data_IF_227937377787
#
_entry.id   IF_227937377787
#
_cell.length_a   1.000
_cell.length_b   1.000
_cell.length_c   1.000
_cell.angle_alpha   90.00
_cell.angle_beta   90.00
_cell.angle_gamma   90.00
#
_symmetry.space_group_name_H-M   'P 1'
#
loop_
_entity.id
_entity.type
_entity.pdbx_description
1 polymer ?
#
# COMPACT_ATOMS: atom_id res chain seq x y z
N UNK A 1 -18.04 -40.45 54.04
CA UNK A 1 -17.05 -39.74 53.11
C UNK A 1 -17.98 -40.16 51.62
N UNK A 2 -18.97 -39.06 51.33
CA UNK A 2 -19.99 -38.65 50.55
C UNK A 2 -19.90 -37.19 49.82
N UNK A 3 -19.33 -36.57 51.05
CA UNK A 3 -19.06 -35.22 50.44
C UNK A 3 -18.18 -34.50 49.56
N UNK A 4 -17.06 -34.91 48.80
CA UNK A 4 -15.86 -34.81 48.37
C UNK A 4 -15.81 -34.97 46.91
N UNK A 5 -17.48 -35.88 45.89
CA UNK A 5 -17.23 -35.50 44.92
C UNK A 5 -18.28 -34.97 44.26
N UNK A 6 -18.56 -34.36 44.49
CA UNK A 6 -20.05 -33.20 44.46
C UNK A 6 -19.20 -31.91 44.36
N UNK A 7 -18.33 -31.72 44.50
CA UNK A 7 -17.70 -30.44 44.76
C UNK A 7 -16.58 -30.02 43.79
N UNK A 8 -15.96 -31.42 43.46
CA UNK A 8 -15.01 -31.63 42.18
C UNK A 8 -15.58 -31.38 40.89
N UNK A 9 -17.13 -31.91 40.44
CA UNK A 9 -17.92 -32.15 39.22
C UNK A 9 -18.17 -30.80 39.01
N UNK A 10 -18.34 -29.70 40.24
CA UNK A 10 -19.08 -27.93 39.96
C UNK A 10 -17.80 -27.09 39.92
N UNK A 11 -16.39 -27.96 40.20
CA UNK A 11 -15.35 -26.92 40.06
C UNK A 11 -14.60 -27.33 38.50
N UNK A 12 -15.03 -28.49 38.13
CA UNK A 12 -14.68 -28.68 36.62
C UNK A 12 -15.77 -28.46 35.36
N UNK A 13 -16.98 -28.02 35.65
CA UNK A 13 -17.54 -27.73 34.75
C UNK A 13 -17.91 -25.67 34.70
N UNK A 14 -17.32 -25.36 35.85
CA UNK A 14 -17.09 -23.74 36.36
C UNK A 14 -15.44 -23.40 35.49
N UNK A 15 -14.47 -24.06 35.37
CA UNK A 15 -13.38 -24.04 34.76
C UNK A 15 -13.70 -24.26 33.23
N UNK A 16 -14.54 -25.48 32.74
CA UNK A 16 -14.95 -25.51 31.60
C UNK A 16 -15.10 -24.28 30.69
N UNK A 17 -16.55 -23.70 31.27
CA UNK A 17 -17.22 -22.66 30.88
C UNK A 17 -16.63 -21.78 30.88
N UNK A 18 -15.34 -21.23 31.74
CA UNK A 18 -14.72 -20.05 31.98
C UNK A 18 -14.05 -20.34 30.72
N UNK A 19 -13.36 -21.58 30.11
CA UNK A 19 -12.15 -21.51 28.79
C UNK A 19 -12.80 -21.81 27.75
N UNK A 20 -14.45 -21.80 28.09
CA UNK A 20 -15.12 -21.99 27.02
C UNK A 20 -15.43 -20.64 26.67
N UNK A 21 -15.78 -19.63 27.34
CA UNK A 21 -16.00 -18.02 27.71
C UNK A 21 -14.41 -17.24 26.70
N UNK A 22 -13.06 -17.68 27.44
CA UNK A 22 -12.08 -17.46 27.33
C UNK A 22 -11.79 -17.41 25.61
N UNK A 23 -12.14 -18.91 25.46
CA UNK A 23 -11.99 -18.89 23.46
C UNK A 23 -12.86 -17.71 22.65
N UNK A 24 -14.00 -17.48 23.20
CA UNK A 24 -15.14 -16.81 22.65
C UNK A 24 -14.50 -15.31 22.73
N UNK A 25 -13.61 -14.96 23.06
CA UNK A 25 -13.21 -13.79 23.63
C UNK A 25 -12.17 -13.18 22.50
N UNK A 26 -11.59 -14.03 21.67
CA UNK A 26 -10.57 -13.85 20.63
C UNK A 26 -11.04 -14.03 19.17
N UNK A 27 -12.41 -13.42 18.85
CA UNK A 27 -12.56 -13.25 17.50
C UNK A 27 -12.43 -11.73 17.66
N UNK A 28 -11.58 -11.39 16.41
CA UNK A 28 -11.40 -10.14 16.04
C UNK A 28 -12.69 -9.54 15.43
N UNK A 29 -13.35 -8.80 15.95
CA UNK A 29 -14.84 -8.26 15.00
C UNK A 29 -14.50 -7.05 14.10
N UNK A 30 -14.05 -7.72 13.18
CA UNK A 30 -14.14 -6.90 12.20
C UNK A 30 -15.25 -6.63 11.92
N UNK A 31 -15.66 -5.15 11.20
CA UNK A 31 -16.87 -4.36 11.33
C UNK A 31 -17.16 -4.74 9.58
N UNK A 32 -16.67 -5.61 8.95
CA UNK A 32 -17.52 -6.08 8.28
C UNK A 32 -17.03 -7.75 7.67
N UNK A 33 -18.22 -8.64 7.41
CA UNK A 33 -18.33 -9.99 7.04
C UNK A 33 -17.28 -10.75 5.98
N UNK A 34 -16.96 -11.68 5.62
CA UNK A 34 -16.32 -11.92 4.63
C UNK A 34 -16.94 -11.94 3.31
N UNK A 35 -18.66 -12.21 3.28
CA UNK A 35 -19.71 -11.83 2.55
C UNK A 35 -19.99 -10.51 1.76
N UNK A 36 -19.27 -9.67 2.74
CA UNK A 36 -19.24 -8.16 2.39
C UNK A 36 -17.54 -7.87 1.58
N UNK A 37 -17.16 -8.98 2.30
CA UNK A 37 -15.66 -8.13 1.49
C UNK A 37 -16.06 -9.26 -0.27
N UNK A 38 -16.60 -10.01 -0.29
CA UNK A 38 -16.88 -10.81 -1.61
C UNK A 38 -17.12 -10.06 -2.37
N UNK A 39 -17.72 -8.80 -2.28
CA UNK A 39 -19.05 -8.23 -3.23
C UNK A 39 -17.66 -6.87 -3.38
N UNK A 40 -16.20 -7.35 -2.95
CA UNK A 40 -15.12 -6.29 -3.37
C UNK A 40 -14.20 -6.97 -4.71
N UNK A 41 -14.56 -8.22 -5.15
CA UNK A 41 -13.75 -9.03 -5.84
C UNK A 41 -14.36 -7.97 -7.40
N UNK A 42 -13.57 -7.85 -8.49
CA UNK A 42 -13.28 -7.94 -9.88
C UNK A 42 -12.22 -9.01 -10.19
N UNK A 43 -12.29 -9.05 -11.98
CA UNK A 43 -11.50 -9.96 -12.33
C UNK A 43 -9.86 -9.94 -11.81
N UNK A 44 -9.03 -8.68 -11.72
CA UNK A 44 -7.92 -8.42 -11.18
C UNK A 44 -8.27 -8.40 -9.84
N UNK A 45 -7.50 -8.55 -8.90
CA UNK A 45 -7.58 -8.30 -7.62
C UNK A 45 -6.32 -7.91 -6.60
N UNK A 46 -6.44 -6.61 -6.49
CA UNK A 46 -4.64 -6.18 -5.87
C UNK A 46 -4.92 -5.54 -4.72
N UNK A 47 -3.38 -5.65 -3.92
CA UNK A 47 -3.86 -5.21 -2.83
C UNK A 47 -2.49 -3.97 -2.77
N UNK A 48 -2.79 -2.59 -2.11
CA UNK A 48 -1.57 -1.50 -2.16
C UNK A 48 -1.89 -1.11 -0.50
N UNK A 49 0.16 -1.23 -0.16
CA UNK A 49 0.14 -1.33 1.30
C UNK A 49 1.16 -0.49 1.37
N UNK A 50 1.70 0.63 2.36
CA UNK A 50 3.02 1.38 1.86
C UNK A 50 2.70 2.04 3.47
N UNK A 51 4.18 2.88 3.37
CA UNK A 51 4.59 3.49 5.05
C UNK A 51 4.42 2.62 5.97
N UNK A 52 5.21 1.26 6.04
CA UNK A 52 4.50 0.19 6.61
C UNK A 52 5.80 0.12 8.08
N UNK A 53 6.75 0.17 7.59
CA UNK A 53 7.79 -0.38 8.49
C UNK A 53 7.87 0.36 9.92
N UNK A 54 7.52 -0.26 10.77
CA UNK A 54 7.24 0.49 12.31
C UNK A 54 7.91 -0.71 13.09
N UNK A 55 8.76 -2.05 12.47
CA UNK A 55 8.42 -3.00 13.36
C UNK A 55 7.76 -3.64 14.42
N UNK A 56 6.41 -3.35 13.86
CA UNK A 56 5.20 -4.12 14.55
C UNK A 56 4.64 -3.34 15.03
N UNK A 57 5.01 -2.27 15.47
CA UNK A 57 4.42 -1.12 16.07
C UNK A 57 3.13 -0.23 15.42
N UNK A 58 2.73 0.26 16.11
CA UNK A 58 1.36 0.79 16.15
C UNK A 58 0.48 0.24 15.29
N UNK A 59 -0.26 0.56 14.03
CA UNK A 59 -1.57 -0.82 13.89
C UNK A 59 -0.81 -1.38 12.69
N UNK A 60 0.45 -1.48 12.43
CA UNK A 60 1.33 -2.51 11.49
C UNK A 60 0.71 -3.63 11.01
N UNK A 61 0.26 -4.69 12.79
CA UNK A 61 0.53 -5.57 12.92
C UNK A 61 -1.33 -6.03 12.83
N UNK A 62 -1.90 -5.08 13.18
CA UNK A 62 -3.16 -5.28 13.71
C UNK A 62 -4.04 -5.52 11.67
N UNK A 63 -3.10 -4.44 10.58
CA UNK A 63 -3.38 -4.80 9.48
C UNK A 63 -2.73 -5.30 8.47
N UNK A 64 -1.30 -6.18 9.00
CA UNK A 64 -0.74 -7.16 8.58
C UNK A 64 -2.01 -8.34 8.68
N UNK A 65 -2.28 -8.62 9.60
CA UNK A 65 -3.18 -9.80 10.08
C UNK A 65 -4.64 -9.38 8.79
N UNK A 66 -5.01 -8.64 9.41
CA UNK A 66 -6.32 -8.36 8.67
C UNK A 66 -6.36 -8.17 7.00
N UNK A 67 -4.92 -7.76 6.20
CA UNK A 67 -4.79 -8.18 5.27
C UNK A 67 -4.53 -9.91 4.52
N UNK A 68 -4.04 -10.51 5.81
CA UNK A 68 -3.88 -11.74 5.33
C UNK A 68 -5.63 -12.57 5.44
N UNK A 69 -6.47 -12.08 6.43
CA UNK A 69 -7.72 -12.64 6.31
C UNK A 69 -8.16 -12.17 5.22
N UNK A 70 -8.71 -11.23 4.84
CA UNK A 70 -9.33 -10.63 3.97
C UNK A 70 -8.73 -11.47 2.52
N UNK A 71 -7.75 -11.63 2.43
CA UNK A 71 -6.83 -12.43 1.46
C UNK A 71 -7.31 -14.10 0.85
N UNK A 72 -8.18 -14.12 2.46
CA UNK A 72 -8.93 -15.91 2.51
C UNK A 72 -10.06 -15.37 1.13
N UNK A 73 -10.61 -14.21 1.20
CA UNK A 73 -11.75 -14.08 0.50
C UNK A 73 -11.58 -13.61 -0.51
N UNK A 74 -10.51 -12.98 -0.37
CA UNK A 74 -10.62 -11.39 -2.34
C UNK A 74 -9.65 -12.15 -3.00
N UNK A 75 -8.64 -12.99 -2.54
CA UNK A 75 -7.74 -14.07 -3.81
C UNK A 75 -7.06 -12.81 -4.08
N UNK A 76 -6.21 -11.47 -3.69
CA UNK A 76 -5.05 -11.13 -4.25
C UNK A 76 -4.05 -11.46 -5.11
N UNK A 77 -3.73 -11.16 -6.09
CA UNK A 77 -2.45 -11.44 -7.05
C UNK A 77 -1.61 -11.03 -6.43
N UNK A 78 -1.27 -9.77 -5.79
CA UNK A 78 0.13 -9.21 -5.29
C UNK A 78 -0.41 -8.45 -4.40
N UNK A 79 0.65 -7.51 -3.76
CA UNK A 79 0.50 -6.70 -2.69
C UNK A 79 1.69 -5.47 -3.53
N UNK A 80 0.83 -4.23 -3.75
CA UNK A 80 1.82 -3.06 -4.56
C UNK A 80 2.45 -2.57 -3.20
N UNK A 81 3.88 -2.31 -3.15
CA UNK A 81 4.10 -1.81 -1.38
C UNK A 81 4.71 -0.62 -2.03
N UNK A 82 3.83 0.75 -1.76
CA UNK A 82 4.01 1.91 -2.79
C UNK A 82 5.47 2.47 -1.77
N UNK A 83 6.33 2.02 -1.04
CA UNK A 83 7.57 3.21 -0.54
C UNK A 83 7.18 3.12 1.10
N UNK A 84 8.17 3.74 1.25
CA UNK A 84 8.84 3.69 2.72
C UNK A 84 7.84 2.37 3.64
N UNK A 85 8.61 1.03 3.17
CA UNK A 85 8.61 -0.18 3.89
C UNK A 85 9.67 -0.39 4.79
N UNK A 86 10.63 0.22 5.35
CA UNK A 86 12.14 0.65 6.19
C UNK A 86 12.25 1.90 6.79
N UNK A 87 11.02 2.33 7.82
CA UNK A 87 11.44 3.23 8.69
C UNK A 87 12.70 3.20 10.10
N UNK A 88 13.64 4.07 9.92
CA UNK A 88 13.39 5.77 9.80
C UNK A 88 14.61 5.77 8.80
N UNK A 89 15.52 5.17 9.18
CA UNK A 89 16.91 4.96 8.16
C UNK A 89 16.96 4.07 7.12
N UNK A 90 16.07 3.57 6.73
CA UNK A 90 15.50 2.09 5.64
C UNK A 90 16.59 1.14 5.98
N UNK A 91 17.20 0.71 5.13
CA UNK A 91 17.81 -1.02 5.52
C UNK A 91 19.62 -0.76 5.44
N UNK A 92 20.70 -1.31 5.56
CA UNK A 92 22.00 -1.38 5.71
C UNK A 92 22.54 -2.23 4.43
N UNK A 93 21.61 -3.31 4.31
CA UNK A 93 21.81 -4.42 3.67
C UNK A 93 20.75 -5.46 3.37
N UNK A 94 20.84 -6.48 2.35
CA UNK A 94 19.63 -7.21 2.58
C UNK A 94 20.03 -8.99 3.81
N UNK A 95 20.69 -8.63 4.13
CA UNK A 95 20.81 -9.42 5.31
C UNK A 95 20.78 -8.54 7.05
N UNK A 96 19.84 -7.41 6.62
CA UNK A 96 19.71 -5.95 7.87
C UNK A 96 18.30 -6.79 8.32
N UNK A 97 18.40 -6.77 9.73
CA UNK A 97 17.44 -7.41 10.77
C UNK A 97 16.17 -6.92 10.18
N UNK A 98 15.87 -5.48 10.20
CA UNK A 98 14.71 -4.45 9.64
C UNK A 98 13.71 -5.38 8.59
N UNK A 99 14.11 -6.31 7.73
CA UNK A 99 14.01 -7.38 7.02
C UNK A 99 12.93 -8.01 7.64
N UNK A 100 13.06 -8.70 8.72
CA UNK A 100 12.37 -9.51 9.35
C UNK A 100 11.38 -9.34 9.87
N UNK A 101 11.79 -7.34 11.06
CA UNK A 101 11.06 -6.92 11.85
C UNK A 101 9.78 -6.29 11.29
N UNK A 102 10.35 -5.92 9.69
CA UNK A 102 9.48 -4.65 9.20
C UNK A 102 8.63 -5.00 8.03
N UNK A 103 8.67 -6.69 7.76
CA UNK A 103 8.64 -7.70 6.77
C UNK A 103 7.75 -8.52 6.48
N UNK A 104 8.80 -9.58 6.90
CA UNK A 104 8.55 -11.39 6.76
C UNK A 104 7.91 -11.70 7.81
N UNK A 105 8.16 -11.05 9.15
CA UNK A 105 7.53 -11.62 10.14
C UNK A 105 6.05 -11.31 10.47
N UNK A 106 6.01 -9.99 10.12
CA UNK A 106 4.37 -9.33 10.27
C UNK A 106 3.95 -9.55 9.02
N UNK A 107 4.12 -9.64 7.41
CA UNK A 107 3.41 -10.06 6.52
C UNK A 107 3.23 -11.81 6.24
N UNK A 108 3.44 -12.48 7.29
CA UNK A 108 3.72 -13.44 7.79
C UNK A 108 2.48 -14.49 7.19
N UNK A 109 1.52 -14.15 7.44
CA UNK A 109 0.22 -14.61 7.21
C UNK A 109 0.08 -15.89 5.75
N UNK A 110 -0.38 -17.11 5.59
CA UNK A 110 -0.46 -17.90 4.72
C UNK A 110 -0.34 -17.43 2.91
N UNK A 111 -1.42 -16.19 3.41
CA UNK A 111 -2.29 -16.05 1.94
C UNK A 111 -1.38 -14.40 1.74
N UNK A 112 -0.36 -13.90 2.37
CA UNK A 112 0.23 -12.89 2.01
C UNK A 112 1.76 -13.60 1.60
N UNK A 113 1.95 -14.80 1.45
CA UNK A 113 3.06 -15.13 0.85
C UNK A 113 2.93 -15.58 -0.97
N UNK A 114 2.48 -14.43 -1.57
CA UNK A 114 2.58 -14.02 -2.76
C UNK A 114 3.36 -13.13 -3.31
N UNK A 115 3.37 -12.83 -4.84
CA UNK A 115 4.69 -11.20 -4.87
C UNK A 115 4.22 -10.14 -4.03
N UNK A 116 5.16 -9.69 -3.74
CA UNK A 116 5.10 -7.74 -3.80
C UNK A 116 6.11 -7.17 -4.41
N UNK A 117 5.39 -5.87 -4.66
CA UNK A 117 5.67 -5.16 -5.81
C UNK A 117 5.99 -3.75 -5.25
N UNK A 118 7.37 -3.81 -5.04
CA UNK A 118 7.91 -2.46 -3.95
C UNK A 118 8.03 -1.24 -5.13
N UNK A 119 8.04 -0.37 -4.27
CA UNK A 119 8.74 1.02 -4.92
C UNK A 119 9.37 1.78 -3.59
N UNK A 120 10.58 2.27 -4.09
CA UNK A 120 11.42 3.04 -2.73
C UNK A 120 10.66 4.30 -2.52
N UNK A 121 10.60 4.36 -1.15
CA UNK A 121 10.25 5.78 -0.56
C UNK A 121 11.63 6.58 -0.33
N UNK A 122 11.33 7.88 0.85
CA UNK A 122 12.29 8.49 0.76
C UNK A 122 13.37 7.98 1.92
N UNK A 123 12.49 7.33 2.62
CA UNK A 123 13.09 6.19 3.72
C UNK A 123 14.25 5.26 3.66
N UNK A 124 13.99 4.79 2.30
CA UNK A 124 14.63 3.33 1.61
C UNK A 124 15.78 4.43 1.15
N UNK A 125 15.96 5.67 0.70
CA UNK A 125 16.77 6.68 0.27
C UNK A 125 17.49 7.20 1.20
N UNK A 126 17.26 7.15 2.56
CA UNK A 126 18.51 7.24 3.69
C UNK A 126 19.33 6.14 4.38
N UNK A 127 18.95 4.65 3.47
CA UNK A 127 19.77 3.94 3.74
C UNK A 127 20.35 3.66 2.70
N UNK A 128 20.32 1.91 2.30
CA UNK A 128 20.55 1.49 0.98
C UNK A 128 19.86 0.89 -0.40
N UNK A 129 19.72 1.73 -1.26
CA UNK A 129 18.55 1.84 -2.11
C UNK A 129 18.91 0.06 -2.79
N UNK A 130 20.37 0.24 -3.18
CA UNK A 130 20.71 -1.22 -3.53
C UNK A 130 20.11 -2.42 -2.61
N UNK A 131 20.33 -2.63 -1.71
CA UNK A 131 19.45 -3.92 -0.60
C UNK A 131 18.29 -3.99 -1.07
N UNK A 132 17.39 -2.75 -1.16
CA UNK A 132 16.26 -2.94 -1.67
C UNK A 132 15.64 -3.37 -2.22
N UNK A 133 16.44 -3.43 -3.93
CA UNK A 133 16.31 -3.72 -5.17
C UNK A 133 16.98 -4.91 -5.04
N UNK A 134 17.88 -5.45 -4.15
CA UNK A 134 18.08 -7.02 -4.56
C UNK A 134 17.82 -7.48 -4.01
N UNK A 135 17.06 -7.34 -2.85
CA UNK A 135 16.16 -8.15 -1.69
C UNK A 135 15.35 -9.43 -2.25
N UNK A 136 15.06 -9.20 -3.53
CA UNK A 136 14.48 -10.67 -4.32
C UNK A 136 14.91 -11.66 -4.49
N UNK A 137 16.50 -11.75 -4.28
CA UNK A 137 17.84 -12.68 -3.93
C UNK A 137 17.55 -13.19 -2.69
N UNK A 138 16.68 -13.21 -1.86
CA UNK A 138 16.53 -13.44 -0.29
C UNK A 138 15.49 -13.78 -0.37
N UNK A 139 14.42 -13.04 -0.56
CA UNK A 139 12.86 -13.22 -0.80
C UNK A 139 12.45 -13.29 -1.85
N UNK A 140 11.60 -14.76 -2.06
CA UNK A 140 11.05 -14.90 -3.48
C UNK A 140 9.61 -14.39 -3.39
N UNK A 141 9.70 -13.83 -2.81
CA UNK A 141 8.01 -12.76 -2.73
C UNK A 141 8.57 -10.87 -3.41
N UNK A 142 9.77 -10.80 -3.00
CA UNK A 142 9.77 -9.53 -3.09
C UNK A 142 10.45 -9.23 -4.45
N UNK A 143 9.10 -8.78 -5.39
CA UNK A 143 9.72 -8.69 -7.04
C UNK A 143 9.50 -6.92 -7.49
N UNK A 144 11.11 -6.80 -7.08
CA UNK A 144 11.27 -5.62 -7.87
C UNK A 144 12.07 -5.29 -8.61
N UNK A 145 11.39 -5.13 -10.18
CA UNK A 145 11.35 -5.15 -11.25
C UNK A 145 12.94 -4.12 -11.44
N UNK A 146 13.41 -2.91 -10.50
CA UNK A 146 14.27 -1.66 -10.98
C UNK A 146 13.55 -0.43 -10.22
N UNK A 147 14.28 0.29 -10.48
CA UNK A 147 14.47 1.67 -9.92
C UNK A 147 12.72 2.17 -9.82
N UNK A 148 12.33 1.76 -11.67
CA UNK A 148 10.99 2.51 -12.11
C UNK A 148 10.72 0.93 -13.67
N UNK A 149 9.14 0.60 -12.99
CA UNK A 149 9.46 -0.76 -13.81
C UNK A 149 7.74 -0.52 -13.94
N UNK A 150 7.26 -1.89 -14.79
CA UNK A 150 5.55 -2.07 -15.18
C UNK A 150 5.25 -3.23 -14.16
N UNK A 151 4.34 -3.96 -14.39
CA UNK A 151 3.53 -5.30 -14.10
C UNK A 151 2.53 -4.67 -14.78
N UNK A 152 1.68 -5.95 -15.68
CA UNK A 152 0.55 -5.71 -16.19
C UNK A 152 -0.16 -7.40 -16.14
N UNK A 153 -1.37 -7.19 -15.41
CA UNK A 153 -2.37 -8.55 -15.20
C UNK A 153 -3.73 -8.29 -16.25
N UNK A 154 -3.45 -10.16 -16.75
CA UNK A 154 -4.63 -10.22 -17.87
C UNK A 154 -5.34 -11.34 -16.93
N UNK A 155 -6.57 -10.92 -16.33
CA UNK A 155 -7.73 -12.00 -15.83
C UNK A 155 -9.08 -11.95 -16.58
N UNK A 156 -9.45 -12.84 -17.08
CA UNK A 156 -10.84 -13.10 -17.59
C UNK A 156 -10.93 -12.20 -19.14
N UNK A 157 -9.59 -12.02 -19.72
CA UNK A 157 -9.61 -11.14 -20.50
C UNK A 157 -9.76 -9.61 -20.38
N UNK A 158 -9.76 -9.35 -18.78
CA UNK A 158 -9.32 -7.58 -18.30
C UNK A 158 -7.94 -7.24 -17.91
N UNK A 159 -7.35 -6.10 -18.73
CA UNK A 159 -6.12 -6.39 -18.37
C UNK A 159 -5.70 -4.43 -17.40
N UNK A 160 -5.02 -4.85 -16.62
CA UNK A 160 -4.60 -3.71 -15.81
C UNK A 160 -3.12 -3.88 -15.79
N UNK A 161 -2.26 -2.09 -16.00
CA UNK A 161 -1.26 -2.18 -16.03
C UNK A 161 -0.69 -1.52 -14.70
N UNK A 162 0.19 -1.62 -13.83
CA UNK A 162 0.81 -0.99 -13.11
C UNK A 162 1.90 -0.43 -13.58
N UNK A 163 2.37 1.61 -13.50
CA UNK A 163 3.50 1.61 -13.43
C UNK A 163 4.14 2.40 -12.91
N UNK A 164 5.26 1.76 -12.27
CA UNK A 164 5.96 1.87 -10.71
C UNK A 164 6.76 2.98 -11.22
N UNK A 165 7.00 4.28 -10.24
CA UNK A 165 7.71 5.49 -10.76
C UNK A 165 8.70 5.90 -9.69
N UNK A 166 9.64 5.70 -9.38
CA UNK A 166 10.81 6.14 -8.73
C UNK A 166 10.94 7.96 -8.26
N UNK A 167 10.31 8.52 -6.81
CA UNK A 167 9.82 9.58 -6.97
C UNK A 167 10.25 10.98 -6.46
N UNK A 168 11.14 9.64 -5.21
CA UNK A 168 12.35 10.80 -4.49
C UNK A 168 13.39 11.40 -5.22
N UNK A 169 14.35 10.73 -6.37
CA UNK A 169 15.00 11.51 -7.21
C UNK A 169 14.30 12.45 -7.82
N UNK A 170 12.89 12.78 -8.41
CA UNK A 170 12.41 13.69 -8.71
C UNK A 170 12.19 14.83 -8.49
N UNK A 171 12.36 14.74 -6.76
CA UNK A 171 12.26 15.90 -5.97
C UNK A 171 13.35 16.69 -5.58
N UNK A 172 13.63 17.75 -5.64
CA UNK A 172 14.66 18.81 -5.86
C UNK A 172 15.67 18.55 -4.15
N UNK A 173 14.73 18.71 -3.18
CA UNK A 173 14.94 18.63 -1.72
C UNK A 173 15.75 17.08 -1.23
N UNK A 174 15.56 16.38 -1.82
CA UNK A 174 16.00 15.01 -2.12
C UNK A 174 17.26 14.56 -2.56
N UNK A 175 17.65 15.41 -3.78
CA UNK A 175 19.29 15.61 -4.07
C UNK A 175 20.20 16.38 -3.65
N UNK A 176 19.10 17.36 -2.91
CA UNK A 176 20.43 18.52 -2.15
C UNK A 176 20.22 17.86 -0.63
N UNK A 177 19.84 17.59 -0.21
CA UNK A 177 20.56 16.67 0.99
C UNK A 177 20.43 15.42 0.82
N UNK A 178 22.38 15.73 0.13
CA UNK A 178 23.28 14.27 -0.11
C UNK A 178 23.70 13.70 1.35
N UNK A 179 23.99 13.98 2.19
CA UNK A 179 24.04 13.50 3.17
C UNK A 179 23.28 12.88 4.25
N UNK A 180 22.03 12.98 3.68
CA UNK A 180 20.63 12.29 4.19
C UNK A 180 19.85 11.22 2.99
N UNK A 181 20.50 11.55 1.66
CA UNK A 181 19.70 10.62 0.80
C UNK A 181 21.17 10.92 -0.17
N UNK A 182 22.11 9.46 -0.43
CA UNK A 182 23.06 10.05 -0.74
C UNK A 182 22.83 9.14 -1.87
N UNK A 183 21.92 8.36 -2.47
CA UNK A 183 21.18 8.05 -3.75
C UNK A 183 20.76 8.89 -4.49
N UNK A 184 19.90 10.16 -4.28
CA UNK A 184 18.98 10.60 -4.95
C UNK A 184 19.30 11.51 -6.29
N UNK A 185 20.52 11.84 -5.51
CA UNK A 185 21.57 13.24 -6.71
C UNK A 185 22.23 11.97 -7.98
N UNK A 186 22.24 10.99 -7.77
CA UNK A 186 22.93 9.89 -8.53
C UNK A 186 21.88 9.65 -9.66
N UNK A 187 20.74 9.81 -9.34
CA UNK A 187 19.58 8.83 -10.83
C UNK A 187 19.89 9.66 -11.71
N UNK A 188 19.07 8.69 -12.82
CA UNK A 188 19.10 9.56 -14.07
C UNK A 188 17.49 9.63 -13.93
N UNK A 189 17.11 11.08 -14.23
CA UNK A 189 15.94 11.46 -13.66
C UNK A 189 15.45 11.77 -15.25
N UNK A 190 15.86 12.30 -15.94
CA UNK A 190 15.55 12.04 -17.23
C UNK A 190 15.26 10.64 -18.20
N UNK A 191 15.86 10.09 -17.75
CA UNK A 191 16.07 8.40 -18.43
C UNK A 191 14.28 8.28 -17.76
N UNK A 192 14.71 8.31 -16.54
CA UNK A 192 13.19 7.80 -15.93
C UNK A 192 11.89 8.75 -16.41
N UNK A 193 11.93 9.75 -17.39
CA UNK A 193 11.10 10.60 -17.07
C UNK A 193 10.29 10.45 -18.99
N UNK A 194 11.52 9.99 -19.91
CA UNK A 194 11.44 9.37 -20.99
C UNK A 194 10.67 8.47 -20.90
N UNK A 195 11.47 7.33 -20.41
CA UNK A 195 10.78 5.75 -20.10
C UNK A 195 9.38 5.44 -19.69
N UNK A 196 8.93 6.43 -19.14
CA UNK A 196 7.60 6.97 -18.50
C UNK A 196 6.61 7.19 -19.93
N UNK A 197 7.07 8.46 -20.15
CA UNK A 197 6.27 8.70 -21.25
C UNK A 197 6.38 7.85 -22.75
N UNK A 198 7.44 7.14 -22.60
CA UNK A 198 7.13 5.83 -24.34
C UNK A 198 6.52 4.83 -23.50
N UNK A 199 6.57 4.36 -21.92
CA UNK A 199 5.34 3.43 -21.21
C UNK A 199 4.27 3.87 -21.74
N UNK A 200 3.56 5.03 -21.20
CA UNK A 200 2.44 5.26 -21.51
C UNK A 200 2.39 5.38 -23.02
N UNK A 201 2.91 6.50 -23.76
CA UNK A 201 2.30 6.12 -25.16
C UNK A 201 1.81 5.09 -25.64
N UNK A 202 2.36 3.51 -24.99
CA UNK A 202 2.55 2.62 -25.60
C UNK A 202 1.39 1.46 -24.85
N UNK A 203 0.67 2.20 -24.15
CA UNK A 203 0.00 1.35 -22.31
C UNK A 203 -1.85 1.39 -23.82
N UNK A 204 -2.37 0.41 -23.56
CA UNK A 204 -3.72 -0.15 -24.13
C UNK A 204 -4.21 -1.57 -23.25
N UNK A 205 -3.79 -1.05 -21.98
CA UNK A 205 -4.56 -1.86 -21.72
C UNK A 205 -5.82 -1.01 -20.76
N UNK A 206 -6.82 -2.00 -20.37
CA UNK A 206 -8.17 -1.54 -20.10
C UNK A 206 -8.09 -0.19 -18.91
N UNK A 207 -7.24 -0.38 -18.22
CA UNK A 207 -7.11 0.33 -17.24
C UNK A 207 -5.62 0.28 -16.87
N UNK A 208 -5.08 1.93 -16.77
CA UNK A 208 -3.58 1.89 -16.41
C UNK A 208 -3.46 2.98 -14.86
N UNK A 209 -2.96 2.33 -14.03
CA UNK A 209 -2.59 2.66 -12.59
C UNK A 209 -1.09 3.38 -12.78
N UNK A 210 -0.73 4.32 -11.99
CA UNK A 210 0.51 4.88 -11.94
C UNK A 210 0.56 4.93 -10.67
N UNK A 211 2.15 4.48 -10.01
CA UNK A 211 2.37 4.49 -8.51
C UNK A 211 3.98 5.24 -8.10
N UNK A 212 3.18 6.41 -7.65
CA UNK A 212 4.68 6.76 -7.09
C UNK A 212 4.51 6.52 -5.17
N UNK A 213 5.80 7.22 -4.46
CA UNK A 213 5.96 7.22 -3.10
C UNK A 213 5.73 8.72 -2.66
N UNK A 214 5.47 9.80 -3.13
CA UNK A 214 5.24 11.07 -3.13
C UNK A 214 3.70 11.54 -3.80
N UNK A 215 2.52 12.13 -3.28
CA UNK A 215 1.32 12.90 -3.81
C UNK A 215 2.35 13.94 -4.72
N UNK A 216 0.84 13.82 -5.76
CA UNK A 216 1.47 15.00 -6.78
C UNK A 216 0.11 16.38 -5.73
N UNK A 217 -0.94 15.70 -5.46
CA UNK A 217 -1.60 16.96 -4.85
C UNK A 217 -2.12 15.76 -3.29
N UNK A 218 -2.05 16.54 -2.31
CA UNK A 218 -2.37 16.20 -1.02
C UNK A 218 -2.69 17.78 -0.06
N UNK A 219 -3.18 17.51 1.00
CA UNK A 219 -3.27 17.82 2.20
C UNK A 219 -2.23 17.60 3.06
N UNK A 220 -1.03 18.48 3.79
CA UNK A 220 -0.33 17.86 4.49
C UNK A 220 0.68 18.77 4.73
N UNK A 221 1.20 19.27 6.08
CA UNK A 221 1.93 20.21 7.04
C UNK A 221 3.32 20.18 6.33
N UNK A 222 3.80 19.42 5.27
CA UNK A 222 4.79 19.48 5.00
C UNK A 222 4.83 21.02 3.75
N UNK A 223 5.95 20.73 3.67
CA UNK A 223 6.58 22.33 2.60
C UNK A 223 6.50 21.71 1.13
N UNK A 224 5.75 22.66 0.14
CA UNK A 224 5.12 22.56 -0.99
C UNK A 224 6.02 21.81 -2.12
N UNK A 225 7.50 21.83 -2.00
CA UNK A 225 8.74 21.87 -2.94
C UNK A 225 8.38 19.93 -3.77
N UNK A 226 7.90 18.88 -2.64
CA UNK A 226 7.84 18.03 -3.00
C UNK A 226 6.37 17.75 -4.35
N UNK A 227 5.68 18.73 -3.86
CA UNK A 227 4.68 18.42 -4.83
C UNK A 227 4.56 19.55 -5.81
N UNK A 228 5.14 20.27 -5.38
CA UNK A 228 5.52 21.45 -6.73
C UNK A 228 6.67 21.12 -7.95
N UNK A 229 7.73 20.16 -7.48
CA UNK A 229 8.21 19.21 -8.34
C UNK A 229 7.98 18.22 -9.00
N UNK A 230 6.84 17.94 -8.50
CA UNK A 230 6.36 16.48 -9.06
C UNK A 230 4.89 17.19 -10.43
N UNK A 231 4.28 18.30 -9.71
CA UNK A 231 3.46 18.68 -10.71
C UNK A 231 3.95 19.53 -12.09
N UNK A 232 5.77 19.62 -11.84
CA UNK A 232 6.23 20.54 -12.65
C UNK A 232 6.91 19.38 -13.58
N UNK A 233 7.38 18.06 -13.24
CA UNK A 233 7.77 17.23 -13.61
C UNK A 233 7.30 15.58 -14.21
N UNK A 234 6.61 15.39 -13.64
CA UNK A 234 5.47 14.10 -13.41
C UNK A 234 4.33 14.17 -14.06
N UNK A 235 3.35 15.09 -14.00
CA UNK A 235 2.41 15.53 -13.89
C UNK A 235 1.85 16.14 -15.49
N UNK A 236 2.71 16.92 -16.45
CA UNK A 236 2.59 16.56 -17.89
C UNK A 236 2.59 15.60 -18.41
N UNK A 237 3.57 14.56 -18.01
CA UNK A 237 3.41 13.76 -18.96
C UNK A 237 2.77 12.07 -18.57
N UNK A 238 1.94 12.00 -16.96
CA UNK A 238 0.64 11.61 -16.84
C UNK A 238 -0.63 11.92 -17.36
N UNK A 239 -0.66 13.23 -17.77
CA UNK A 239 -2.02 13.89 -18.72
C UNK A 239 -2.01 14.13 -20.28
N UNK A 240 -0.73 13.61 -20.88
CA UNK A 240 -0.68 13.51 -22.08
C UNK A 240 -1.51 12.65 -22.69
N UNK A 241 -1.33 11.12 -22.49
CA UNK A 241 -2.07 10.73 -23.37
C UNK A 241 -3.64 10.14 -23.01
N UNK A 242 -4.30 10.80 -22.36
CA UNK A 242 -5.78 10.66 -21.14
C UNK A 242 -6.01 8.62 -20.99
N UNK A 243 -4.98 7.85 -20.96
CA UNK A 243 -4.58 6.91 -20.56
C UNK A 243 -4.79 6.40 -19.04
N UNK A 244 -4.19 7.31 -18.68
CA UNK A 244 -4.12 6.64 -16.92
C UNK A 244 -5.64 7.35 -15.84
N UNK A 245 -5.41 6.24 -15.31
CA UNK A 245 -6.98 6.44 -14.27
C UNK A 245 -6.71 6.97 -13.43
N UNK A 246 -5.68 6.35 -12.47
CA UNK A 246 -5.67 7.06 -11.25
C UNK A 246 -3.75 7.06 -11.29
N UNK A 247 -3.50 8.14 -10.30
CA UNK A 247 -2.12 8.21 -9.67
C UNK A 247 -2.26 7.76 -8.21
N UNK A 248 -1.46 6.73 -7.54
CA UNK A 248 -1.55 6.45 -6.45
C UNK A 248 -0.44 6.50 -5.70
N UNK A 249 -0.65 6.88 -4.48
CA UNK A 249 0.72 7.09 -3.94
C UNK A 249 1.05 6.66 -2.08
N UNK A 250 2.24 6.98 -1.28
CA UNK A 250 2.07 6.90 0.06
C UNK A 250 2.07 8.25 0.64
N UNK A 251 3.44 8.02 1.74
CA UNK A 251 4.54 9.43 2.02
C UNK A 251 3.08 10.23 3.07
N UNK A 252 2.10 10.36 3.50
CA UNK A 252 1.78 11.48 3.89
C UNK A 252 0.96 10.65 5.18
N UNK A 253 0.76 9.40 5.34
CA UNK A 253 0.23 8.81 6.70
C UNK A 253 -1.44 9.05 6.47
N UNK A 254 -2.15 9.14 5.82
CA UNK A 254 -3.84 9.13 6.23
C UNK A 254 -4.08 8.69 4.53
N UNK A 255 -5.40 8.47 4.23
CA UNK A 255 -5.85 8.59 3.05
C UNK A 255 -6.84 10.05 2.62
N UNK A 256 -6.29 10.10 1.25
CA UNK A 256 -7.20 11.14 0.53
C UNK A 256 -7.49 10.47 -0.58
N UNK A 257 -8.27 10.97 -1.49
CA UNK A 257 -8.87 10.93 -2.27
C UNK A 257 -9.11 12.88 -2.85
N UNK A 258 -8.39 13.05 -4.01
CA UNK A 258 -8.29 14.16 -4.75
C UNK A 258 -8.95 14.17 -6.45
N UNK A 259 -9.78 15.33 -6.65
CA UNK A 259 -9.97 15.53 -7.72
C UNK A 259 -9.87 16.76 -8.32
N UNK A 260 -8.70 16.63 -9.10
CA UNK A 260 -8.96 18.35 -9.61
C UNK A 260 -9.58 18.17 -11.03
N UNK A 261 -10.08 20.06 -11.05
CA UNK A 261 -11.48 20.06 -11.86
C UNK A 261 -10.77 19.84 -13.32
N UNK A 262 -11.17 19.42 -13.98
CA UNK A 262 -11.08 19.67 -15.39
C UNK A 262 -10.24 18.31 -15.96
N UNK A 263 -9.69 17.29 -14.78
CA UNK A 263 -9.03 16.00 -14.63
C UNK A 263 -9.54 14.71 -15.04
N UNK A 264 -8.95 13.74 -16.04
CA UNK A 264 -9.31 12.59 -16.17
C UNK A 264 -8.74 11.80 -14.95
N UNK A 265 -7.47 11.90 -14.10
CA UNK A 265 -6.79 11.55 -13.16
C UNK A 265 -7.88 11.76 -11.89
N UNK A 266 -7.56 10.27 -10.95
CA UNK A 266 -8.15 10.74 -9.55
C UNK A 266 -6.59 10.42 -9.37
N UNK A 267 -6.34 11.32 -8.23
CA UNK A 267 -5.36 11.26 -7.39
C UNK A 267 -5.46 10.53 -5.83
N UNK A 268 -5.01 9.24 -5.24
CA UNK A 268 -5.07 8.91 -4.63
C UNK A 268 -4.10 8.84 -3.45
N UNK A 269 -3.58 9.31 -1.95
CA UNK A 269 -2.80 8.95 -1.51
C UNK A 269 -3.39 7.73 -0.30
N UNK A 270 -2.86 6.96 -0.36
CA UNK A 270 -3.11 5.35 0.63
C UNK A 270 -1.70 5.13 1.02
N UNK A 271 -1.68 6.22 2.38
CA UNK A 271 -0.47 6.09 3.42
C UNK A 271 -0.96 5.87 4.68
N UNK A 272 -1.57 4.53 5.38
CA UNK A 272 -1.90 4.78 6.69
C UNK A 272 -1.64 3.42 6.92
N UNK A 273 -0.67 2.33 6.44
CA UNK A 273 -0.33 1.07 6.75
C UNK A 273 0.19 0.33 7.82
N UNK A 274 0.46 1.79 8.70
CA UNK A 274 1.36 1.63 10.31
C UNK A 274 0.56 2.54 11.18
N UNK A 275 1.26 3.91 10.93
CA UNK A 275 1.20 5.22 11.52
C UNK A 275 0.40 5.92 11.04
N UNK A 276 -0.93 6.19 11.31
CA UNK A 276 -1.48 7.63 10.58
C UNK A 276 -1.64 8.60 11.42
N UNK A 277 -1.97 9.86 10.39
CA UNK A 277 -1.86 11.56 10.90
C UNK A 277 -3.13 11.82 10.37
N UNK A 278 -3.51 13.06 11.11
CA UNK A 278 -4.56 13.88 10.79
C UNK A 278 -4.26 14.33 9.43
N UNK A 279 -5.47 14.81 8.89
CA UNK A 279 -6.10 14.82 7.48
C UNK A 279 -7.13 15.90 7.55
N UNK A 280 -7.47 17.59 6.98
CA UNK A 280 -8.31 17.92 6.22
C UNK A 280 -8.42 18.20 5.47
N UNK A 281 -9.65 18.80 5.01
CA UNK A 281 -10.01 19.14 3.24
C UNK A 281 -9.68 20.13 2.47
N UNK A 282 -8.57 20.05 1.42
CA UNK A 282 -8.56 21.16 0.42
C UNK A 282 -9.40 21.15 -0.73
N UNK A 283 -8.66 21.72 -1.88
CA UNK A 283 -9.13 21.89 -3.00
C UNK A 283 -9.40 20.76 -3.78
N UNK A 284 -10.39 20.35 -3.69
CA UNK A 284 -10.11 19.02 -5.50
C UNK A 284 -10.75 17.68 -4.08
N UNK A 285 -10.07 17.79 -3.02
CA UNK A 285 -10.76 16.57 -1.83
C UNK A 285 -11.87 16.07 -2.08
N UNK A 286 -12.32 14.80 -2.81
CA UNK A 286 -13.92 14.11 -2.55
C UNK A 286 -13.91 13.56 -1.16
N UNK A 287 -12.55 12.60 -0.61
CA UNK A 287 -12.85 11.96 0.58
C UNK A 287 -11.31 11.86 1.22
N UNK A 288 -11.25 12.28 2.59
CA UNK A 288 -9.87 12.23 3.18
C UNK A 288 -10.54 11.59 4.65
N UNK A 289 -9.27 10.80 5.55
CA UNK A 289 -9.46 10.45 6.61
C UNK A 289 -8.13 10.10 7.41
N UNK A 290 -8.01 10.02 8.86
CA UNK A 290 -6.81 9.53 9.61
C UNK A 290 -6.66 8.63 9.85
N UNK A 291 -7.93 7.29 9.67
CA UNK A 291 -8.10 6.09 9.81
C UNK A 291 -6.85 5.36 9.06
N UNK A 292 -6.47 4.53 10.25
CA UNK A 292 -4.86 3.52 9.20
C UNK A 292 -5.46 2.04 8.84
N UNK A 293 -5.08 2.08 7.63
CA UNK A 293 -5.51 0.46 6.86
C UNK A 293 -4.76 0.47 5.61
N UNK A 294 -5.27 -0.26 4.98
CA UNK A 294 -4.68 -0.67 3.57
C UNK A 294 -5.74 -0.46 2.31
N UNK A 295 -5.22 -0.36 1.10
CA UNK A 295 -6.46 -0.67 0.28
C UNK A 295 -6.49 -1.80 -0.85
N UNK A 296 -7.69 -2.05 -1.34
CA UNK A 296 -8.33 -3.41 -2.53
C UNK A 296 -8.33 -2.24 -3.23
N UNK A 297 -7.73 -3.13 -5.10
CA UNK A 297 -7.89 -2.47 -6.45
C UNK A 297 -8.66 -3.90 -6.69
N UNK A 298 -9.45 -3.30 -7.64
CA UNK A 298 -10.25 -4.58 -8.27
C UNK A 298 -10.92 -4.30 -9.55
N UNK A 299 -10.83 -4.40 -10.28
CA UNK A 299 -11.17 -4.24 -11.94
C UNK A 299 -11.58 -5.20 -12.76
N UNK A 300 -12.76 -4.60 -13.43
CA UNK A 300 -13.03 -5.43 -14.62
C UNK A 300 -12.61 -4.76 -16.15
N UNK A 301 -13.54 -5.31 -17.09
CA UNK A 301 -13.68 -4.92 -18.55
C UNK A 301 -13.87 -3.31 -17.85
N UNK A 302 -15.38 -3.26 -17.13
CA UNK A 302 -16.17 -1.79 -17.19
C UNK A 302 -15.74 -1.28 -16.12
N UNK A 303 -15.06 -1.69 -15.09
CA UNK A 303 -14.80 -0.43 -13.97
C UNK A 303 -13.45 -1.14 -13.19
N UNK A 304 -12.78 0.24 -12.86
CA UNK A 304 -11.45 0.15 -12.21
C UNK A 304 -12.21 0.83 -10.21
N UNK A 305 -11.88 -0.06 -9.70
CA UNK A 305 -12.58 0.24 -8.25
C UNK A 305 -11.03 0.24 -7.36
N UNK A 306 -11.16 1.28 -6.27
CA UNK A 306 -9.60 1.08 -5.13
C UNK A 306 -10.90 1.21 -3.93
N UNK A 307 -10.77 0.59 -3.19
CA UNK A 307 -11.54 0.55 -2.42
C UNK A 307 -10.35 0.73 -0.71
N UNK A 308 -10.43 1.79 -0.37
CA UNK A 308 -9.71 1.96 1.26
C UNK A 308 -10.16 1.36 2.44
N UNK A 309 -9.79 0.77 3.01
CA UNK A 309 -10.16 -0.44 3.76
C UNK A 309 -9.26 0.41 5.21
N UNK A 310 -10.40 0.38 6.14
CA UNK A 310 -9.72 0.80 7.47
C UNK A 310 -9.11 -0.60 8.32
N UNK A 311 -8.36 -0.44 9.34
CA UNK A 311 -7.61 -1.76 10.34
C UNK A 311 -8.96 -2.57 10.65
N UNK A 312 -10.74 -2.15 10.73
CA UNK A 312 -11.15 -2.99 10.87
C UNK A 312 -12.05 -3.98 10.16
N UNK A 313 -11.67 -3.67 8.76
CA UNK A 313 -12.14 -4.30 7.52
C UNK A 313 -13.14 -3.39 7.29
N UNK A 314 -13.40 -2.41 7.45
CA UNK A 314 -14.78 -1.60 6.83
C UNK A 314 -14.14 -0.96 5.25
N UNK A 315 -14.57 -0.77 4.82
CA UNK A 315 -14.61 -0.04 3.18
C UNK A 315 -15.12 1.96 3.77
N UNK A 316 -14.10 2.55 3.61
CA UNK A 316 -14.37 3.77 4.09
C UNK A 316 -14.43 4.46 3.20
N UNK A 317 -14.11 4.19 2.01
CA UNK A 317 -14.55 5.16 0.41
C UNK A 317 -13.85 4.16 -0.66
N UNK A 318 -14.98 4.73 -1.69
CA UNK A 318 -14.40 3.80 -3.16
C UNK A 318 -14.11 4.81 -3.88
N UNK A 319 -13.00 4.84 -4.71
CA UNK A 319 -12.43 5.90 -5.75
C UNK A 319 -12.86 4.38 -7.23
N UNK A 320 -14.08 5.24 -7.91
CA UNK A 320 -14.60 4.43 -9.02
C UNK A 320 -13.83 5.04 -10.53
N UNK A 321 -13.74 4.16 -11.90
CA UNK A 321 -13.66 4.79 -12.89
C UNK A 321 -14.67 3.86 -13.52
N UNK A 322 -15.27 4.06 -14.33
CA UNK A 322 -16.58 3.58 -15.52
C UNK A 322 -15.62 3.68 -16.90
N UNK A 323 -15.42 2.83 -18.15
CA UNK A 323 -15.82 3.16 -19.29
C UNK A 323 -17.06 3.19 -19.88
#
# INVERSE_FOLDING_TARGET
MKSSMTDFRKGLHTVFAAVILSFLGCLAVYAQTPADWEKLKGDVVLYMANDLGRNGYYDQKPIAELMGVMAETLGPECVIAAGDVHHFEGVASVDDPLWMTNYEQIYSHPELMLAWYPILGNHEYRGNTQAVLYYGKVSRRWEMGGRYYTRTFNEDGTTLRIVFVDTTPLISKYREESDKYPDACKQDNDGQLKWLDATLSQAKEDWVIVVGHHPIYAETPKDDVERTDLQRTLLPILKKYNNVSLYACGHIHNFQHIKMKGDSIDYVVNSAGSLSRSVKPVEGTVFCSSEPGFSVISATKKSLNMYMIDKTGKVLHTVTKTK
#
